data_IF_576420256760
#
_entry.id   IF_576420256760
#
_cell.length_a   1.000
_cell.length_b   1.000
_cell.length_c   1.000
_cell.angle_alpha   90.00
_cell.angle_beta   90.00
_cell.angle_gamma   90.00
#
_symmetry.space_group_name_H-M   'P 1'
#
loop_
_entity.id
_entity.type
_entity.pdbx_description
1 polymer ?
#
# COMPACT_ATOMS: atom_id res chain seq x y z
N UNK A 1 -32.65 3.72 11.60
CA UNK A 1 -32.34 4.67 13.14
C UNK A 1 -30.91 4.02 13.19
N UNK A 2 -29.50 4.79 12.34
CA UNK A 2 -28.46 4.47 12.82
C UNK A 2 -28.07 4.86 14.38
N UNK A 3 -27.05 4.65 15.31
CA UNK A 3 -26.48 4.39 16.25
C UNK A 3 -25.83 6.17 15.86
N UNK A 4 -26.05 6.97 16.72
CA UNK A 4 -25.26 8.03 16.77
C UNK A 4 -23.59 8.29 16.49
N UNK A 5 -23.44 9.10 16.18
CA UNK A 5 -21.35 9.21 16.33
C UNK A 5 -21.22 9.22 17.84
N UNK A 6 -21.86 9.98 18.67
CA UNK A 6 -21.97 9.53 20.18
C UNK A 6 -22.04 8.44 21.14
N UNK A 7 -22.95 7.83 20.53
CA UNK A 7 -22.94 6.28 21.06
C UNK A 7 -22.07 5.30 20.71
N UNK A 8 -21.78 5.32 19.75
CA UNK A 8 -20.79 4.46 18.90
C UNK A 8 -19.25 4.59 19.54
N UNK A 9 -18.91 5.95 19.76
CA UNK A 9 -17.74 6.42 20.38
C UNK A 9 -17.72 6.66 21.67
N UNK A 10 -18.51 5.99 22.47
CA UNK A 10 -19.21 5.45 23.98
C UNK A 10 -18.82 4.40 23.92
N UNK A 11 -19.35 2.80 23.54
CA UNK A 11 -19.24 1.71 23.10
C UNK A 11 -17.93 1.53 23.00
N UNK A 12 -16.86 2.30 21.91
CA UNK A 12 -15.70 1.60 22.00
C UNK A 12 -14.58 2.38 23.07
N UNK A 13 -14.74 3.35 23.83
CA UNK A 13 -14.51 3.65 24.82
C UNK A 13 -14.06 2.83 26.06
N UNK A 14 -15.84 2.29 25.92
CA UNK A 14 -16.26 1.04 27.26
C UNK A 14 -15.83 -0.34 27.04
N UNK A 15 -15.72 -0.50 25.37
CA UNK A 15 -14.77 -1.81 25.01
C UNK A 15 -13.13 -1.86 25.03
N UNK A 16 -12.76 -0.47 25.28
CA UNK A 16 -11.13 -0.49 25.56
C UNK A 16 -10.56 -0.39 26.87
N UNK A 17 -12.03 -0.13 27.86
CA UNK A 17 -11.55 0.02 29.12
C UNK A 17 -10.92 -1.11 29.83
N UNK A 18 -10.79 -2.75 29.34
CA UNK A 18 -10.46 -3.60 29.61
C UNK A 18 -8.78 -3.72 29.24
N UNK A 19 -8.03 -3.20 28.79
CA UNK A 19 -6.43 -2.72 28.46
C UNK A 19 -5.95 -1.72 29.58
N UNK A 20 -5.74 -1.77 30.43
CA UNK A 20 -5.11 -1.52 32.01
C UNK A 20 -3.81 -0.59 31.44
N UNK A 21 -4.22 0.89 30.69
CA UNK A 21 -3.29 1.67 30.90
C UNK A 21 -2.64 2.46 31.66
N UNK A 22 -1.11 2.25 32.09
CA UNK A 22 -0.80 2.93 33.48
C UNK A 22 -1.05 4.15 33.54
N UNK A 23 -1.73 5.25 32.73
CA UNK A 23 -2.00 6.55 32.93
C UNK A 23 -3.33 6.77 33.64
N UNK A 24 -3.23 7.56 34.79
CA UNK A 24 -4.40 8.27 35.11
C UNK A 24 -5.06 9.67 34.64
N UNK A 25 -6.15 9.49 34.44
CA UNK A 25 -7.29 10.66 34.37
C UNK A 25 -7.45 11.71 34.97
N UNK A 26 -6.61 13.18 35.05
CA UNK A 26 -6.76 14.21 35.82
C UNK A 26 -7.67 15.17 35.46
N UNK A 27 -8.78 15.17 36.31
CA UNK A 27 -9.89 16.08 35.35
C UNK A 27 -9.80 17.29 36.28
N UNK A 28 -9.85 18.41 35.67
CA UNK A 28 -10.03 20.23 36.37
C UNK A 28 -11.34 20.50 35.18
N UNK A 29 -12.59 20.55 36.10
CA UNK A 29 -13.25 21.05 35.63
C UNK A 29 -14.31 22.58 36.61
N UNK A 30 -15.14 22.82 35.68
CA UNK A 30 -16.03 24.29 36.12
C UNK A 30 -15.54 25.25 36.87
N UNK A 31 -14.26 25.40 36.53
CA UNK A 31 -13.49 26.70 36.88
C UNK A 31 -14.38 27.87 36.26
N UNK A 32 -13.94 28.92 37.03
CA UNK A 32 -15.05 30.33 36.54
C UNK A 32 -13.63 31.48 36.79
N UNK A 33 -13.48 32.19 35.90
CA UNK A 33 -12.61 33.46 36.07
C UNK A 33 -11.22 33.47 37.26
N UNK A 34 -10.61 32.44 36.62
CA UNK A 34 -9.47 32.05 37.60
C UNK A 34 -8.36 31.98 36.46
N UNK A 35 -7.21 32.01 37.52
CA UNK A 35 -6.00 31.62 37.16
C UNK A 35 -5.31 30.47 37.57
N UNK A 36 -4.91 29.10 36.91
CA UNK A 36 -4.66 28.17 37.58
C UNK A 36 -3.17 27.86 37.04
N UNK A 37 -2.28 27.74 37.66
CA UNK A 37 -0.80 27.28 37.43
C UNK A 37 -0.99 25.60 38.15
N UNK A 38 -0.46 24.88 37.45
CA UNK A 38 -0.42 23.27 37.70
C UNK A 38 1.40 23.19 38.45
N UNK A 39 1.15 22.30 39.44
CA UNK A 39 2.64 21.69 39.93
C UNK A 39 2.77 20.23 39.40
N UNK A 40 3.53 19.52 39.08
CA UNK A 40 4.09 18.25 39.17
C UNK A 40 3.47 17.54 40.51
N UNK A 41 3.39 18.06 41.82
CA UNK A 41 3.43 17.78 42.65
C UNK A 41 1.56 17.20 43.10
N UNK A 42 0.94 18.39 42.13
CA UNK A 42 -0.18 18.30 42.49
C UNK A 42 -0.76 17.41 41.46
N UNK A 43 -0.78 16.68 40.42
CA UNK A 43 -0.67 15.22 39.12
C UNK A 43 -0.50 13.83 39.84
N UNK A 44 -1.55 13.09 39.75
CA UNK A 44 -1.14 12.08 39.91
C UNK A 44 0.42 11.21 38.76
N UNK A 45 0.76 10.14 38.80
CA UNK A 45 1.81 9.37 37.94
C UNK A 45 0.92 9.16 36.78
N UNK A 46 2.39 9.18 35.56
CA UNK A 46 1.80 9.60 34.65
C UNK A 46 0.44 10.05 34.18
N UNK A 47 0.05 11.51 34.05
CA UNK A 47 -1.37 12.29 34.48
C UNK A 47 -1.90 12.66 32.96
N UNK A 48 -3.14 11.91 32.83
CA UNK A 48 -3.64 12.96 31.04
C UNK A 48 -4.50 13.55 31.97
N UNK A 49 -4.43 14.94 31.69
CA UNK A 49 -4.94 15.93 32.16
C UNK A 49 -5.93 16.45 30.82
N UNK A 50 -7.16 16.48 31.78
CA UNK A 50 -8.33 16.92 31.45
C UNK A 50 -8.79 18.26 31.76
N UNK A 51 -8.58 18.84 30.95
CA UNK A 51 -9.07 20.50 30.87
C UNK A 51 -10.64 20.62 30.62
N UNK A 52 -11.63 20.44 31.06
CA UNK A 52 -13.32 20.26 30.80
C UNK A 52 -14.21 21.40 31.26
N UNK A 53 -15.06 22.08 30.27
CA UNK A 53 -15.80 22.98 30.99
C UNK A 53 -15.52 23.79 31.55
N UNK A 54 -14.44 24.95 31.82
CA UNK A 54 -13.60 25.91 32.47
C UNK A 54 -14.13 27.15 31.47
N UNK A 55 -13.82 28.36 32.23
CA UNK A 55 -15.05 29.52 31.61
C UNK A 55 -14.41 30.90 32.05
N UNK A 56 -13.38 31.75 31.13
CA UNK A 56 -12.70 32.81 31.65
C UNK A 56 -11.38 32.51 32.38
N UNK A 57 -10.54 31.16 32.02
CA UNK A 57 -9.18 30.90 32.81
C UNK A 57 -8.76 30.63 32.01
N UNK A 58 -7.25 31.25 32.78
CA UNK A 58 -5.82 30.76 32.00
C UNK A 58 -5.52 29.76 32.81
N UNK A 59 -5.20 28.56 32.52
CA UNK A 59 -4.02 27.80 33.00
C UNK A 59 -3.08 27.14 32.15
N UNK A 60 -2.48 27.47 33.22
CA UNK A 60 -1.05 27.33 32.96
C UNK A 60 0.10 25.94 33.36
N UNK A 61 0.13 24.91 32.82
CA UNK A 61 1.25 23.91 32.54
C UNK A 61 2.69 24.46 33.06
N UNK A 62 3.28 24.64 33.85
CA UNK A 62 4.66 24.77 33.90
C UNK A 62 5.72 23.78 33.09
N UNK A 63 6.84 23.99 32.78
CA UNK A 63 8.10 23.18 32.28
C UNK A 63 8.86 22.09 32.60
N UNK A 64 8.23 22.22 34.05
CA UNK A 64 8.84 21.35 34.76
C UNK A 64 7.53 20.21 34.98
N UNK A 65 6.62 20.19 34.42
CA UNK A 65 5.36 19.51 34.49
C UNK A 65 5.52 18.53 33.48
N UNK A 66 4.97 17.44 33.41
CA UNK A 66 5.12 16.03 32.61
C UNK A 66 3.87 15.28 32.91
N UNK A 67 2.94 15.22 31.33
CA UNK A 67 1.70 14.84 31.17
C UNK A 67 2.18 13.73 30.01
N UNK A 68 0.81 13.17 30.15
CA UNK A 68 0.98 12.14 29.15
C UNK A 68 0.13 12.37 28.12
N UNK A 69 -0.87 13.24 28.08
CA UNK A 69 -1.49 13.80 27.18
C UNK A 69 -2.17 14.84 27.50
N UNK A 70 -2.66 15.87 26.62
CA UNK A 70 -3.44 17.13 26.35
C UNK A 70 -5.08 17.07 26.40
N UNK A 71 -5.89 17.25 27.19
CA UNK A 71 -7.08 17.70 26.97
C UNK A 71 -7.78 18.59 27.15
N UNK A 72 -8.38 19.30 26.37
CA UNK A 72 -9.01 20.51 26.50
C UNK A 72 -10.77 20.10 25.46
N UNK A 73 -11.77 20.52 26.59
CA UNK A 73 -12.79 19.95 26.15
C UNK A 73 -14.19 20.89 26.68
N UNK A 74 -15.26 21.69 26.11
CA UNK A 74 -16.22 22.58 26.56
C UNK A 74 -15.68 23.84 26.59
N UNK A 75 -14.15 24.22 26.86
CA UNK A 75 -13.39 25.74 27.17
C UNK A 75 -13.85 26.62 26.65
N UNK A 76 -14.45 28.04 27.61
CA UNK A 76 -14.98 28.89 26.67
C UNK A 76 -14.02 29.94 27.44
N UNK A 77 -14.05 31.24 26.34
CA UNK A 77 -12.59 32.06 26.84
C UNK A 77 -11.66 31.59 27.47
N UNK A 78 -10.61 30.78 27.42
CA UNK A 78 -9.54 30.37 27.89
C UNK A 78 -8.44 30.29 27.44
N UNK A 79 -7.17 30.73 27.94
CA UNK A 79 -6.37 30.26 27.59
C UNK A 79 -5.49 29.21 28.51
N UNK A 80 -5.07 28.53 27.91
CA UNK A 80 -4.35 27.24 27.89
C UNK A 80 -3.03 26.82 27.42
N UNK A 81 -1.95 27.39 28.54
CA UNK A 81 -0.60 27.31 28.25
C UNK A 81 -0.13 25.96 28.56
N UNK A 82 0.73 25.29 27.47
CA UNK A 82 2.03 24.47 27.64
C UNK A 82 3.01 24.38 27.47
N UNK A 83 3.73 24.84 29.10
CA UNK A 83 5.12 24.74 28.58
C UNK A 83 5.89 23.02 29.06
N UNK A 84 5.22 22.64 29.79
CA UNK A 84 5.99 21.13 30.44
C UNK A 84 5.69 20.01 28.78
N UNK A 85 5.90 18.76 29.46
CA UNK A 85 6.30 17.84 27.98
C UNK A 85 5.05 16.97 28.27
N UNK A 86 4.39 16.80 26.91
CA UNK A 86 3.70 15.56 26.30
C UNK A 86 4.20 14.64 26.15
N UNK A 87 4.22 13.45 26.77
CA UNK A 87 4.65 12.21 26.48
C UNK A 87 4.20 11.56 24.99
N UNK A 88 2.70 11.76 24.92
CA UNK A 88 2.21 10.93 23.36
C UNK A 88 2.60 11.80 22.67
N UNK A 89 2.96 12.81 22.72
CA UNK A 89 3.12 14.02 21.63
C UNK A 89 1.72 14.56 20.91
N UNK A 90 0.74 14.07 22.11
CA UNK A 90 -0.34 14.28 21.43
C UNK A 90 -1.61 15.10 22.25
N UNK A 91 -2.44 16.07 21.63
CA UNK A 91 -3.13 17.47 22.01
C UNK A 91 -4.34 17.15 21.84
N UNK A 92 -5.60 17.28 22.32
CA UNK A 92 -6.83 17.43 21.71
C UNK A 92 -7.77 18.47 22.28
N UNK A 93 -8.69 18.92 21.32
CA UNK A 93 -9.05 20.30 21.78
C UNK A 93 -10.33 20.24 21.10
N UNK A 94 -11.52 19.91 22.15
CA UNK A 94 -13.07 19.90 21.58
C UNK A 94 -14.06 20.47 21.96
N UNK A 95 -14.73 20.81 21.16
CA UNK A 95 -16.38 21.99 21.51
C UNK A 95 -15.39 22.94 22.41
N UNK A 96 -14.41 23.95 22.21
CA UNK A 96 -13.85 24.91 22.84
C UNK A 96 -14.76 26.45 21.79
N UNK A 97 -14.84 27.43 22.46
CA UNK A 97 -15.18 28.49 22.33
C UNK A 97 -14.04 29.93 22.63
N UNK A 98 -13.94 30.41 21.57
CA UNK A 98 -13.03 31.68 21.96
C UNK A 98 -11.33 31.15 22.92
N UNK A 99 -11.13 30.17 22.26
CA UNK A 99 -9.74 29.71 23.24
C UNK A 99 -8.82 29.67 22.65
N UNK A 100 -7.96 30.01 23.16
CA UNK A 100 -6.05 30.27 22.91
C UNK A 100 -5.68 28.87 23.52
N UNK A 101 -4.91 28.12 22.80
CA UNK A 101 -3.82 27.38 23.17
C UNK A 101 -2.88 27.38 22.97
N UNK A 102 -1.88 27.57 23.53
CA UNK A 102 -0.39 28.00 23.74
C UNK A 102 0.70 27.11 23.83
N UNK A 103 1.54 26.29 22.61
CA UNK A 103 2.45 24.79 22.91
C UNK A 103 3.84 25.38 22.54
N UNK A 104 4.16 25.28 24.17
CA UNK A 104 5.42 25.73 24.18
C UNK A 104 6.80 24.26 23.76
N UNK A 105 5.71 23.21 24.03
CA UNK A 105 6.92 22.12 23.38
C UNK A 105 6.17 21.26 22.62
N UNK A 106 6.74 20.45 21.67
CA UNK A 106 6.19 20.17 20.62
C UNK A 106 5.27 18.64 20.41
N UNK A 107 4.09 19.25 19.74
CA UNK A 107 3.13 18.23 19.54
C UNK A 107 3.08 17.74 17.72
N UNK A 108 3.23 16.21 18.01
CA UNK A 108 3.39 15.61 16.65
C UNK A 108 1.81 15.22 16.02
N UNK A 109 0.85 15.34 17.14
CA UNK A 109 -0.55 15.00 16.37
C UNK A 109 -1.58 16.16 17.28
N UNK A 110 -1.93 16.90 16.88
CA UNK A 110 -3.06 18.04 17.69
C UNK A 110 -4.37 17.86 16.98
N UNK A 111 -5.62 17.11 17.67
CA UNK A 111 -6.68 17.01 17.35
C UNK A 111 -8.08 17.92 17.76
N UNK A 112 -8.68 18.58 16.82
CA UNK A 112 -9.21 19.59 17.35
C UNK A 112 -10.72 19.39 16.35
N UNK A 113 -11.74 19.18 17.40
CA UNK A 113 -13.04 19.24 16.87
C UNK A 113 -14.07 20.19 17.18
N UNK A 114 -15.30 20.70 16.40
CA UNK A 114 -15.86 21.39 17.01
C UNK A 114 -15.96 22.64 17.55
N UNK A 115 -14.92 23.41 17.51
CA UNK A 115 -14.27 24.24 17.95
C UNK A 115 -14.73 25.76 17.40
N UNK A 116 -15.00 26.52 18.07
CA UNK A 116 -15.36 28.16 17.20
C UNK A 116 -14.02 29.31 17.84
N UNK A 117 -13.69 30.00 16.47
CA UNK A 117 -12.48 31.34 17.48
C UNK A 117 -11.86 30.47 18.22
N UNK A 118 -10.91 29.54 17.55
CA UNK A 118 -9.84 28.96 18.20
C UNK A 118 -8.65 29.39 17.89
N UNK A 119 -7.82 29.86 18.87
CA UNK A 119 -6.31 30.36 18.34
C UNK A 119 -5.44 29.12 19.32
N UNK A 120 -4.60 28.11 18.67
CA UNK A 120 -3.29 27.17 18.88
C UNK A 120 -2.40 28.32 18.29
N UNK A 121 -1.36 28.88 19.06
CA UNK A 121 -0.14 29.45 19.51
C UNK A 121 1.08 28.44 19.43
N UNK A 122 1.75 28.13 18.70
CA UNK A 122 3.07 27.06 18.65
C UNK A 122 4.50 28.40 18.67
N UNK A 123 5.30 28.37 20.14
CA UNK A 123 6.27 29.28 20.45
C UNK A 123 7.45 28.89 19.52
N UNK A 124 7.31 27.72 18.71
CA UNK A 124 8.72 27.70 17.57
C UNK A 124 7.86 26.32 16.50
N UNK A 125 8.12 27.35 15.51
CA UNK A 125 7.25 26.32 14.07
C UNK A 125 7.63 24.80 14.14
N UNK A 126 8.95 24.37 14.81
CA UNK A 126 9.20 23.09 14.65
C UNK A 126 8.41 22.25 15.78
N UNK A 127 7.71 22.87 16.44
CA UNK A 127 6.86 22.21 17.63
C UNK A 127 5.92 21.98 16.81
N UNK A 128 5.05 22.01 15.85
CA UNK A 128 3.96 21.68 14.96
C UNK A 128 4.35 20.27 13.98
N UNK A 129 3.50 19.41 14.60
CA UNK A 129 3.88 17.94 13.43
C UNK A 129 2.77 18.31 12.63
N UNK A 130 1.36 17.57 13.10
CA UNK A 130 0.56 17.94 12.01
C UNK A 130 -1.12 18.11 13.25
N UNK A 131 -2.03 18.74 12.22
CA UNK A 131 -3.09 19.33 12.49
C UNK A 131 -4.04 18.37 12.23
N UNK A 132 -5.00 17.82 13.09
CA UNK A 132 -6.58 17.46 12.23
C UNK A 132 -7.96 18.03 12.73
N UNK A 133 -8.46 18.01 12.07
CA UNK A 133 -9.08 19.22 12.21
C UNK A 133 -11.14 18.57 11.90
N UNK A 134 -11.78 18.93 12.49
CA UNK A 134 -13.16 18.75 11.86
C UNK A 134 -14.80 19.56 12.68
N UNK A 135 -15.21 20.14 12.28
CA UNK A 135 -16.28 21.12 11.96
C UNK A 135 -15.55 22.61 13.11
N UNK A 136 -14.50 23.00 12.28
CA UNK A 136 -14.45 24.19 12.85
C UNK A 136 -14.60 25.55 12.22
N UNK A 137 -15.02 26.40 13.17
CA UNK A 137 -14.99 27.92 12.39
C UNK A 137 -14.33 28.63 13.29
N UNK A 138 -13.51 29.37 12.62
CA UNK A 138 -12.36 30.24 12.65
C UNK A 138 -11.28 29.39 13.90
N UNK A 139 -10.36 28.76 12.72
CA UNK A 139 -9.08 28.67 13.26
C UNK A 139 -8.14 29.17 13.06
N UNK A 140 -7.21 29.87 13.93
CA UNK A 140 -5.95 30.47 13.66
C UNK A 140 -4.62 30.07 14.37
N UNK A 141 -3.89 29.40 13.66
CA UNK A 141 -2.73 28.54 13.62
C UNK A 141 -1.61 29.90 13.67
N UNK A 142 -0.83 29.83 14.58
CA UNK A 142 0.46 31.11 14.84
C UNK A 142 1.53 30.36 15.73
N UNK A 143 2.59 30.71 14.74
CA UNK A 143 4.09 30.57 15.00
C UNK A 143 4.85 31.65 15.32
N UNK A 144 5.00 31.99 17.12
CA UNK A 144 5.74 33.05 17.97
C UNK A 144 6.86 32.98 17.22
N UNK A 145 7.75 32.31 16.07
CA UNK A 145 9.08 32.51 15.68
C UNK A 145 8.89 32.84 13.90
N UNK A 146 7.78 32.63 13.86
CA UNK A 146 7.87 32.55 12.13
C UNK A 146 6.24 33.05 11.92
N UNK A 147 5.88 34.35 12.31
CA UNK A 147 4.41 35.01 12.49
C UNK A 147 4.27 35.41 10.59
N UNK A 148 4.94 35.20 9.28
CA UNK A 148 4.51 35.22 7.96
C UNK A 148 4.11 33.42 8.27
N UNK A 149 4.17 32.60 8.77
CA UNK A 149 3.66 31.24 8.56
C UNK A 149 2.68 31.16 8.64
N UNK A 150 2.26 32.31 9.08
CA UNK A 150 0.43 32.03 10.34
C UNK A 150 -0.43 31.48 9.11
N UNK A 151 -1.19 30.61 9.80
CA UNK A 151 -2.28 30.42 8.71
C UNK A 151 -4.16 30.48 9.47
N UNK A 152 -4.67 31.36 8.96
CA UNK A 152 -5.97 30.78 8.98
C UNK A 152 -6.92 29.69 8.49
N UNK A 153 -8.15 29.03 8.83
CA UNK A 153 -8.84 28.57 8.42
C UNK A 153 -9.94 27.73 8.80
N UNK A 154 -10.71 28.05 8.40
CA UNK A 154 -12.61 28.17 8.38
C UNK A 154 -13.24 27.17 7.82
N UNK A 155 -14.39 26.23 8.30
CA UNK A 155 -15.41 25.40 7.36
C UNK A 155 -15.82 25.94 6.01
N UNK A 156 -15.92 27.65 6.62
CA UNK A 156 -16.64 28.39 5.20
C UNK A 156 -15.80 28.47 4.04
N UNK A 157 -14.62 28.51 4.38
CA UNK A 157 -13.57 28.97 3.52
C UNK A 157 -12.82 27.36 2.51
N UNK A 158 -13.37 26.06 3.86
CA UNK A 158 -12.39 24.85 3.14
C UNK A 158 -14.02 24.43 2.34
N UNK A 159 -15.23 24.51 2.65
CA UNK A 159 -16.28 24.49 2.05
C UNK A 159 -16.53 24.98 0.93
N UNK A 160 -15.68 26.55 0.12
CA UNK A 160 -15.74 26.47 -1.03
C UNK A 160 -14.45 25.77 -2.23
N UNK A 161 -13.18 25.70 -1.30
CA UNK A 161 -12.60 24.37 -1.82
C UNK A 161 -12.82 23.04 -2.44
N UNK A 162 -13.88 22.86 -1.29
CA UNK A 162 -14.49 21.62 -1.64
C UNK A 162 -15.65 21.02 -1.18
N UNK A 163 -16.80 21.19 -2.13
CA UNK A 163 -18.26 21.50 -2.49
C UNK A 163 -18.88 20.48 -1.45
N UNK A 164 -18.64 18.99 -1.19
CA UNK A 164 -19.52 18.32 -1.06
C UNK A 164 -19.25 17.77 0.60
N UNK A 165 -18.60 18.94 1.38
CA UNK A 165 -17.79 18.40 2.32
C UNK A 165 -18.93 18.25 3.99
N UNK A 166 -19.34 17.65 4.75
CA UNK A 166 -19.94 18.04 5.54
C UNK A 166 -19.32 17.93 7.47
N UNK A 167 -19.56 19.42 7.92
CA UNK A 167 -18.61 19.59 9.37
C UNK A 167 -18.74 18.83 10.45
N UNK A 168 -19.52 17.34 10.35
CA UNK A 168 -19.86 17.09 11.06
C UNK A 168 -19.31 15.26 11.11
N UNK A 169 -18.81 15.32 9.62
CA UNK A 169 -18.60 14.03 9.53
C UNK A 169 -16.73 13.99 8.53
N UNK A 170 -16.51 14.94 7.76
CA UNK A 170 -15.33 15.08 6.96
C UNK A 170 -14.40 16.26 7.97
N UNK A 171 -13.47 15.12 8.12
CA UNK A 171 -12.16 15.80 8.61
C UNK A 171 -11.42 16.21 7.60
N UNK A 172 -10.09 17.30 8.35
CA UNK A 172 -9.20 17.65 7.79
C UNK A 172 -7.95 17.52 8.26
N UNK A 173 -6.80 17.43 7.23
CA UNK A 173 -4.89 17.40 7.96
C UNK A 173 -4.51 18.44 7.79
N UNK A 174 -4.08 19.44 8.76
CA UNK A 174 -2.97 20.19 7.98
C UNK A 174 -1.64 19.92 9.00
N UNK A 175 -0.40 19.86 7.40
CA UNK A 175 1.13 19.05 7.26
C UNK A 175 2.14 20.32 6.88
N UNK A 176 3.09 20.22 7.77
CA UNK A 176 4.32 21.02 6.58
C UNK A 176 4.46 20.07 5.63
N UNK A 177 4.53 20.60 4.25
CA UNK A 177 5.07 19.64 3.15
C UNK A 177 5.69 20.68 2.39
N UNK A 178 7.04 19.89 2.26
CA UNK A 178 7.75 20.79 1.44
C UNK A 178 8.18 22.33 2.21
N UNK A 179 7.80 22.17 3.25
CA UNK A 179 7.98 23.97 4.15
C UNK A 179 7.21 24.82 4.56
N UNK A 180 5.68 24.20 3.54
CA UNK A 180 4.51 24.98 3.66
C UNK A 180 3.64 24.81 4.08
N UNK A 181 2.67 25.67 4.84
CA UNK A 181 1.09 24.60 5.68
C UNK A 181 0.33 24.41 4.51
N UNK A 182 -0.04 23.01 4.64
CA UNK A 182 -1.22 22.16 3.40
C UNK A 182 -2.38 21.78 4.55
N UNK A 183 -3.36 22.31 3.79
CA UNK A 183 -4.60 21.66 4.61
C UNK A 183 -5.41 20.72 3.25
N UNK A 184 -5.00 19.03 3.78
CA UNK A 184 -5.79 18.41 2.94
C UNK A 184 -7.07 17.54 3.47
N UNK A 185 -8.49 17.18 2.85
CA UNK A 185 -9.65 16.48 3.29
C UNK A 185 -8.20 14.82 3.51
N UNK A 186 -9.28 14.46 4.48
CA UNK A 186 -8.90 12.72 5.20
C UNK A 186 -9.66 12.01 4.32
N UNK A 187 -9.50 11.53 3.78
CA UNK A 187 -9.43 10.70 3.12
C UNK A 187 -10.12 8.87 3.75
N UNK A 188 -10.57 7.87 3.43
CA UNK A 188 -10.20 6.55 3.68
C UNK A 188 -10.18 5.16 2.77
N UNK A 189 -9.31 4.82 2.48
CA UNK A 189 -8.93 3.61 1.99
C UNK A 189 -10.00 2.98 2.23
N UNK A 190 -10.40 1.50 1.24
CA UNK A 190 -11.41 0.36 1.66
C UNK A 190 -10.31 -0.33 3.02
N UNK A 191 -9.95 -0.51 3.38
CA UNK A 191 -9.44 -0.84 5.15
C UNK A 191 -9.74 0.18 6.33
N UNK A 192 -10.20 1.42 5.80
CA UNK A 192 -10.63 2.50 6.76
C UNK A 192 -9.24 3.46 7.48
N UNK A 193 -8.28 3.07 6.61
CA UNK A 193 -6.72 3.66 7.12
C UNK A 193 -7.56 5.45 6.33
N UNK A 194 -6.48 6.34 7.07
CA UNK A 194 -6.92 7.66 6.75
C UNK A 194 -5.64 7.96 6.21
N UNK A 195 -5.65 9.18 5.04
CA UNK A 195 -4.70 9.05 3.87
C UNK A 195 -5.47 10.34 2.87
N UNK A 196 -4.46 11.38 2.40
CA UNK A 196 -5.11 12.27 1.44
C UNK A 196 -5.08 11.78 0.02
N UNK A 197 -6.09 12.62 -0.75
CA UNK A 197 -5.56 12.62 -2.00
C UNK A 197 -4.48 12.84 -2.95
N UNK A 198 -4.09 13.45 -2.53
CA UNK A 198 -2.69 13.63 -3.11
C UNK A 198 -1.52 12.68 -2.50
N UNK A 199 -1.54 11.67 -1.52
CA UNK A 199 -1.23 11.05 -0.57
C UNK A 199 -1.57 9.42 -1.77
N UNK A 200 -2.37 8.66 -1.73
CA UNK A 200 -3.41 8.15 -2.59
C UNK A 200 -2.88 8.42 -4.18
N UNK A 201 -2.57 9.78 -4.86
CA UNK A 201 -2.13 9.88 -6.10
C UNK A 201 -1.09 9.60 -6.42
N UNK A 202 0.19 9.80 -5.07
CA UNK A 202 1.16 9.39 -4.93
C UNK A 202 1.87 7.84 -5.27
N UNK A 203 1.02 7.41 -4.25
CA UNK A 203 1.18 6.07 -3.86
C UNK A 203 0.84 5.35 -5.66
N UNK A 204 -0.38 5.56 -6.12
CA UNK A 204 -0.92 4.87 -7.70
C UNK A 204 0.21 4.88 -8.36
N UNK A 205 0.47 6.38 -8.52
CA UNK A 205 1.75 7.31 -9.80
C UNK A 205 3.23 6.06 -9.21
N UNK A 206 3.35 5.88 -7.99
CA UNK A 206 4.57 5.43 -7.82
C UNK A 206 4.42 3.27 -8.33
N UNK A 207 3.46 3.02 -7.81
CA UNK A 207 2.84 1.65 -7.99
C UNK A 207 3.17 1.35 -9.99
N UNK A 208 2.55 2.24 -10.38
CA UNK A 208 2.44 2.22 -11.83
C UNK A 208 3.80 2.54 -12.55
N UNK A 209 4.42 3.43 -12.02
CA UNK A 209 5.78 3.55 -12.08
C UNK A 209 6.61 2.34 -12.31
N UNK A 210 6.70 1.62 -10.83
CA UNK A 210 7.10 0.34 -10.39
C UNK A 210 6.44 -1.22 -11.56
N UNK A 211 5.48 -0.80 -11.89
CA UNK A 211 4.78 -1.60 -12.67
C UNK A 211 5.07 -1.27 -14.03
N UNK A 212 5.68 -0.69 -14.96
CA UNK A 212 6.27 -0.25 -16.12
C UNK A 212 7.58 -0.32 -15.96
N UNK A 213 8.37 0.20 -14.87
CA UNK A 213 9.52 -0.60 -14.55
C UNK A 213 9.49 -2.31 -14.55
N UNK A 214 9.03 -2.79 -14.20
CA UNK A 214 8.82 -4.21 -14.39
C UNK A 214 8.44 -4.72 -15.71
N UNK A 215 7.53 -4.13 -16.40
CA UNK A 215 7.11 -4.27 -17.84
C UNK A 215 8.35 -4.34 -19.00
N UNK A 216 8.80 -2.98 -18.82
CA UNK A 216 10.45 -2.94 -19.31
C UNK A 216 11.38 -3.59 -18.95
N UNK A 217 11.78 -4.39 -17.31
CA UNK A 217 12.62 -4.92 -17.47
C UNK A 217 11.98 -6.49 -17.89
N UNK A 218 10.99 -6.93 -17.67
CA UNK A 218 10.91 -8.38 -18.64
C UNK A 218 11.11 -8.07 -20.00
N UNK A 219 10.40 -6.84 -20.46
CA UNK A 219 10.67 -6.99 -21.92
C UNK A 219 11.55 -7.14 -22.31
N UNK A 220 12.75 -6.17 -21.38
CA UNK A 220 14.26 -6.85 -21.63
C UNK A 220 14.78 -8.09 -22.34
N UNK A 221 14.44 -8.97 -20.46
CA UNK A 221 14.77 -9.81 -20.61
C UNK A 221 14.52 -10.97 -21.48
N UNK A 222 12.71 -10.26 -22.25
CA UNK A 222 12.22 -10.98 -23.46
C UNK A 222 12.81 -10.66 -24.89
N UNK A 223 13.72 -9.95 -24.90
CA UNK A 223 14.10 -8.95 -26.38
C UNK A 223 15.66 -9.51 -25.88
N UNK A 224 16.34 -9.54 -24.92
CA UNK A 224 17.71 -9.37 -25.34
C UNK A 224 18.30 -10.43 -24.60
N UNK A 225 17.85 -11.61 -24.47
CA UNK A 225 18.52 -12.53 -24.25
C UNK A 225 17.98 -14.29 -25.43
N UNK A 226 17.62 -14.02 -26.77
CA UNK A 226 17.30 -15.11 -27.31
C UNK A 226 17.93 -16.54 -26.59
N UNK A 227 17.73 -17.14 -25.42
CA UNK A 227 18.08 -18.63 -25.42
C UNK A 227 19.76 -18.89 -24.37
N UNK A 228 19.95 -17.67 -23.47
CA UNK A 228 21.48 -18.11 -22.35
C UNK A 228 20.56 -17.92 -21.10
N UNK A 229 21.29 -18.55 -20.41
CA UNK A 229 20.51 -18.81 -19.19
C UNK A 229 20.80 -16.96 -18.24
N UNK A 230 19.65 -16.89 -17.91
CA UNK A 230 19.60 -15.61 -17.53
C UNK A 230 20.93 -14.86 -16.47
N UNK A 231 21.23 -13.67 -17.07
CA UNK A 231 22.57 -13.56 -16.52
C UNK A 231 22.86 -12.97 -14.94
N UNK A 232 23.38 -13.70 -14.03
CA UNK A 232 23.12 -13.52 -12.60
C UNK A 232 22.71 -11.90 -12.36
N UNK A 233 23.41 -10.86 -13.12
CA UNK A 233 22.95 -9.38 -13.26
C UNK A 233 21.85 -8.92 -13.47
N UNK A 234 21.30 -9.77 -13.85
CA UNK A 234 19.84 -9.34 -14.58
C UNK A 234 19.27 -9.80 -13.32
N UNK A 235 19.30 -11.13 -13.04
CA UNK A 235 18.45 -11.69 -12.01
C UNK A 235 18.43 -10.86 -10.82
N UNK A 236 19.56 -10.64 -10.39
CA UNK A 236 19.48 -9.66 -8.94
C UNK A 236 19.03 -8.69 -9.00
N UNK A 237 19.20 -7.69 -10.68
CA UNK A 237 18.33 -6.60 -10.98
C UNK A 237 16.69 -6.70 -10.34
N UNK A 238 16.41 -7.74 -10.87
CA UNK A 238 15.44 -8.35 -10.92
C UNK A 238 14.66 -9.14 -9.46
N UNK A 239 15.10 -9.38 -8.63
CA UNK A 239 14.87 -8.90 -7.76
C UNK A 239 15.03 -8.13 -6.37
N UNK A 240 15.49 -6.98 -6.59
CA UNK A 240 15.99 -6.05 -6.08
C UNK A 240 14.68 -4.87 -6.74
N UNK A 241 13.75 -5.02 -7.86
CA UNK A 241 12.85 -4.48 -8.74
C UNK A 241 11.77 -5.30 -7.92
N UNK A 242 11.44 -6.69 -8.02
CA UNK A 242 10.77 -7.39 -7.39
C UNK A 242 10.53 -6.83 -5.65
N UNK A 243 11.52 -6.51 -4.98
CA UNK A 243 11.56 -6.15 -3.60
C UNK A 243 11.30 -5.09 -3.84
N UNK A 244 11.31 -3.75 -4.35
CA UNK A 244 10.70 -2.70 -4.81
C UNK A 244 9.40 -2.52 -4.95
N UNK A 245 9.00 -3.02 -6.05
CA UNK A 245 7.51 -3.25 -6.54
C UNK A 245 6.46 -3.75 -5.26
N UNK A 246 7.19 -4.50 -4.56
CA UNK A 246 6.28 -5.74 -3.27
C UNK A 246 6.13 -4.42 -2.31
N UNK A 247 6.33 -2.98 -2.27
CA UNK A 247 6.13 -2.02 -0.98
C UNK A 247 6.14 -2.18 0.09
N UNK A 248 6.78 -3.70 0.21
CA UNK A 248 6.02 -3.87 1.56
C UNK A 248 6.74 -4.22 2.78
N UNK A 249 7.15 -3.14 3.39
CA UNK A 249 8.19 -3.73 4.67
C UNK A 249 7.03 -3.76 5.92
N UNK A 250 5.78 -4.27 5.91
CA UNK A 250 4.98 -4.81 6.96
C UNK A 250 3.52 -5.45 6.78
N UNK A 251 3.40 -6.51 5.60
CA UNK A 251 2.02 -6.75 5.38
C UNK A 251 2.40 -8.31 5.35
N UNK A 252 1.64 -9.15 5.58
CA UNK A 252 1.58 -10.59 6.48
C UNK A 252 2.06 -11.40 4.99
N UNK A 253 2.16 -11.12 3.69
CA UNK A 253 1.35 -11.76 2.47
C UNK A 253 3.40 -12.34 2.33
N UNK A 254 3.40 -13.31 1.88
CA UNK A 254 4.77 -13.93 1.95
C UNK A 254 5.45 -14.28 0.40
N UNK A 255 6.80 -14.25 -0.03
CA UNK A 255 7.28 -14.18 -1.14
C UNK A 255 6.29 -15.47 -2.11
N UNK A 256 5.80 -16.41 -1.64
CA UNK A 256 5.51 -17.46 -1.92
C UNK A 256 3.61 -16.74 -2.64
N UNK A 257 3.08 -16.31 -1.36
CA UNK A 257 1.62 -15.23 -1.96
C UNK A 257 1.27 -14.30 -2.63
N UNK A 258 2.56 -14.18 -3.20
CA UNK A 258 2.80 -13.01 -4.05
C UNK A 258 2.95 -13.77 -5.65
N UNK A 259 3.88 -14.67 -5.15
CA UNK A 259 4.29 -15.29 -6.67
C UNK A 259 3.09 -16.23 -7.47
N UNK A 260 2.14 -16.73 -6.12
CA UNK A 260 1.16 -17.37 -6.45
C UNK A 260 -0.13 -16.45 -6.90
N UNK A 261 -0.48 -14.59 -6.36
CA UNK A 261 -1.15 -13.91 -6.94
C UNK A 261 -0.67 -13.83 -8.47
N UNK A 262 0.78 -13.39 -9.10
CA UNK A 262 0.75 -13.07 -9.86
C UNK A 262 0.57 -14.27 -11.24
N UNK A 263 1.28 -15.47 -10.68
CA UNK A 263 0.67 -16.75 -11.37
C UNK A 263 -0.70 -16.82 -11.58
N UNK A 264 -1.83 -16.48 -10.60
CA UNK A 264 -3.16 -16.58 -10.91
C UNK A 264 -3.66 -15.30 -12.28
N UNK A 265 -2.86 -14.34 -12.07
CA UNK A 265 -3.19 -13.31 -12.91
C UNK A 265 -2.88 -13.60 -14.30
N UNK A 266 -1.78 -14.45 -14.65
CA UNK A 266 -1.04 -14.98 -15.54
C UNK A 266 -2.05 -16.31 -16.16
N UNK A 267 -2.95 -17.09 -14.94
CA UNK A 267 -4.02 -17.89 -15.44
C UNK A 267 -5.17 -16.65 -16.45
N UNK A 268 -5.36 -16.00 -15.44
CA UNK A 268 -6.63 -15.25 -16.04
C UNK A 268 -6.45 -14.81 -17.50
N UNK A 269 -5.45 -14.31 -17.40
CA UNK A 269 -4.84 -13.70 -18.96
C UNK A 269 -5.08 -14.40 -20.19
N UNK A 270 -4.33 -15.94 -19.84
CA UNK A 270 -4.55 -16.48 -20.47
C UNK A 270 -5.91 -17.84 -20.86
N UNK A 271 -6.60 -17.54 -19.93
CA UNK A 271 -8.19 -18.28 -19.85
C UNK A 271 -9.11 -16.87 -20.86
N UNK A 272 -8.67 -15.55 -20.76
CA UNK A 272 -9.20 -15.01 -21.18
C UNK A 272 -8.84 -14.24 -22.57
N UNK A 273 -8.19 -15.37 -23.12
CA UNK A 273 -7.62 -15.04 -24.52
C UNK A 273 -6.73 -14.00 -24.64
N UNK A 274 -6.49 -13.06 -23.76
CA UNK A 274 -5.37 -12.26 -24.21
C UNK A 274 -3.80 -12.55 -24.75
N UNK A 275 -3.94 -13.79 -25.29
CA UNK A 275 -2.68 -14.23 -26.07
C UNK A 275 -2.33 -13.28 -27.19
N UNK A 276 -3.29 -12.36 -27.56
CA UNK A 276 -3.11 -11.30 -28.93
C UNK A 276 -3.43 -10.35 -28.87
N UNK A 277 -4.12 -9.71 -27.66
CA UNK A 277 -4.41 -8.18 -27.01
C UNK A 277 -3.03 -8.02 -25.81
N UNK A 278 -2.33 -6.80 -25.89
CA UNK A 278 -1.45 -6.65 -26.95
C UNK A 278 -0.65 -5.50 -26.70
N UNK A 279 0.88 -5.64 -26.59
CA UNK A 279 1.66 -4.57 -27.22
C UNK A 279 1.90 -4.58 -28.48
N UNK A 280 1.29 -4.21 -29.32
CA UNK A 280 1.47 -3.62 -30.59
C UNK A 280 1.97 -2.47 -30.33
N UNK A 281 3.32 -2.19 -30.05
CA UNK A 281 3.83 -1.21 -30.34
C UNK A 281 5.52 -1.33 -31.21
N UNK A 282 6.04 -0.62 -32.22
CA UNK A 282 6.82 -0.37 -32.85
C UNK A 282 7.87 -2.07 -32.90
N UNK A 283 7.80 -2.96 -33.74
CA UNK A 283 8.68 -3.76 -34.29
C UNK A 283 8.23 -5.36 -34.23
N UNK A 284 7.02 -5.75 -34.00
CA UNK A 284 5.98 -7.04 -34.73
C UNK A 284 6.49 -8.19 -33.56
N UNK A 285 7.16 -8.11 -32.67
CA UNK A 285 7.14 -8.93 -31.79
C UNK A 285 5.78 -9.07 -30.68
N UNK A 286 5.12 -10.20 -30.83
CA UNK A 286 4.27 -10.77 -30.17
C UNK A 286 4.19 -11.31 -28.90
N UNK A 287 4.10 -10.44 -27.62
CA UNK A 287 4.20 -10.82 -26.30
C UNK A 287 2.99 -11.32 -25.66
N UNK A 288 2.82 -12.36 -25.31
CA UNK A 288 1.34 -12.31 -24.33
C UNK A 288 1.24 -12.05 -23.32
N UNK A 289 0.24 -11.17 -23.33
CA UNK A 289 0.34 -10.80 -21.86
C UNK A 289 0.47 -11.49 -20.18
N UNK A 290 -0.18 -12.71 -20.41
CA UNK A 290 -0.08 -13.83 -19.34
C UNK A 290 1.37 -14.24 -19.46
N UNK A 291 2.15 -14.25 -20.47
CA UNK A 291 3.98 -14.78 -19.99
C UNK A 291 4.58 -13.48 -19.04
N UNK A 292 4.29 -12.24 -19.44
CA UNK A 292 4.43 -11.27 -18.34
C UNK A 292 4.36 -11.72 -16.79
N UNK A 293 3.17 -12.15 -17.04
CA UNK A 293 2.80 -12.57 -15.08
C UNK A 293 3.71 -13.94 -14.55
N UNK A 294 3.63 -14.60 -15.51
CA UNK A 294 3.98 -16.03 -14.98
C UNK A 294 6.02 -15.45 -14.67
N UNK A 295 6.03 -14.37 -15.90
CA UNK A 295 7.80 -13.62 -15.90
C UNK A 295 7.74 -13.47 -14.46
N UNK A 296 7.05 -12.57 -14.14
CA UNK A 296 7.21 -11.70 -12.71
C UNK A 296 7.20 -12.95 -11.12
N UNK A 297 6.11 -14.23 -11.54
CA UNK A 297 5.91 -15.12 -10.72
C UNK A 297 7.05 -16.17 -10.57
N UNK A 298 7.68 -16.27 -11.93
CA UNK A 298 9.31 -16.77 -11.90
C UNK A 298 10.37 -16.18 -11.02
N UNK A 299 10.46 -14.78 -10.98
CA UNK A 299 11.32 -13.85 -10.06
C UNK A 299 10.85 -14.02 -8.44
N UNK A 300 9.80 -13.94 -8.64
CA UNK A 300 9.53 -14.55 -6.35
C UNK A 300 9.99 -15.79 -6.57
N UNK A 301 9.38 -16.66 -7.02
CA UNK A 301 9.43 -18.39 -6.82
C UNK A 301 10.49 -19.09 -8.19
N UNK A 302 11.66 -18.87 -7.99
CA UNK A 302 12.16 -19.29 -9.44
C UNK A 302 12.17 -20.58 -9.41
N UNK A 303 12.05 -21.63 -8.56
CA UNK A 303 12.05 -23.03 -7.95
C UNK A 303 10.59 -23.92 -8.46
N UNK A 304 9.60 -22.80 -9.03
CA UNK A 304 8.39 -23.42 -9.16
C UNK A 304 7.93 -23.83 -10.58
N UNK A 305 8.22 -24.90 -10.62
CA UNK A 305 8.20 -25.54 -12.40
C UNK A 305 6.63 -25.65 -12.76
N UNK A 306 5.61 -24.98 -12.19
CA UNK A 306 4.53 -24.84 -12.99
C UNK A 306 4.19 -23.27 -13.30
N UNK A 307 5.15 -22.84 -13.14
CA UNK A 307 4.97 -21.24 -13.72
C UNK A 307 6.08 -21.16 -14.92
N UNK A 308 6.72 -21.73 -15.19
CA UNK A 308 7.84 -21.92 -16.35
C UNK A 308 6.89 -23.03 -17.16
N UNK A 309 6.05 -24.02 -16.51
CA UNK A 309 5.44 -24.50 -17.54
C UNK A 309 4.39 -23.82 -18.29
N UNK A 310 3.74 -22.99 -17.70
CA UNK A 310 2.37 -22.15 -17.78
C UNK A 310 3.17 -21.29 -18.79
N UNK A 311 3.91 -20.44 -18.71
CA UNK A 311 4.85 -19.82 -20.08
C UNK A 311 5.47 -20.45 -21.22
N UNK A 312 5.32 -21.49 -20.88
CA UNK A 312 5.75 -22.00 -22.02
C UNK A 312 4.09 -22.44 -23.06
N UNK A 313 3.13 -22.83 -22.02
CA UNK A 313 1.98 -22.31 -23.30
C UNK A 313 1.45 -21.15 -23.78
N UNK A 314 2.40 -20.11 -22.93
CA UNK A 314 2.21 -19.03 -23.78
C UNK A 314 2.91 -18.73 -25.01
N UNK A 315 4.19 -19.02 -24.97
CA UNK A 315 4.95 -19.03 -26.25
C UNK A 315 4.37 -20.29 -27.30
N UNK A 316 4.09 -21.56 -26.75
CA UNK A 316 3.25 -22.24 -27.99
C UNK A 316 2.22 -21.21 -28.48
N UNK A 317 1.66 -20.78 -27.93
CA UNK A 317 0.52 -19.86 -28.60
C UNK A 317 0.94 -18.68 -29.45
N UNK A 318 1.82 -18.62 -29.27
CA UNK A 318 2.32 -17.15 -29.71
C UNK A 318 3.72 -17.22 -31.09
N UNK A 319 3.89 -18.89 -31.26
CA UNK A 319 4.87 -19.39 -31.74
C UNK A 319 5.95 -19.40 -31.76
N UNK A 320 6.23 -18.85 -30.23
CA UNK A 320 7.71 -18.98 -30.28
C UNK A 320 8.58 -20.37 -29.14
N UNK A 321 8.23 -21.34 -30.39
CA UNK A 321 8.89 -22.47 -30.15
C UNK A 321 9.73 -22.73 -29.51
N UNK A 322 11.31 -22.18 -29.55
CA UNK A 322 12.64 -22.21 -28.88
C UNK A 322 12.03 -22.09 -27.35
N UNK A 323 11.70 -20.50 -27.19
CA UNK A 323 11.39 -20.03 -25.99
C UNK A 323 10.70 -21.30 -24.98
N UNK A 324 9.46 -21.90 -25.91
CA UNK A 324 8.65 -22.65 -25.12
C UNK A 324 9.24 -23.87 -24.70
N UNK A 325 10.14 -24.40 -25.38
CA UNK A 325 11.10 -25.99 -25.42
C UNK A 325 12.08 -25.80 -24.09
N UNK A 326 12.12 -24.32 -23.94
CA UNK A 326 13.31 -24.03 -22.40
C UNK A 326 12.67 -23.88 -21.65
N UNK A 327 11.84 -23.44 -21.52
CA UNK A 327 10.54 -23.28 -20.12
C UNK A 327 10.09 -24.71 -20.07
N UNK A 328 10.02 -25.78 -20.96
CA UNK A 328 10.06 -26.72 -20.76
C UNK A 328 10.61 -27.97 -20.32
N UNK A 329 11.86 -27.76 -20.60
CA UNK A 329 12.88 -27.72 -19.98
C UNK A 329 13.36 -27.71 -18.88
N UNK A 330 13.25 -26.22 -18.58
CA UNK A 330 13.36 -26.03 -16.85
C UNK A 330 12.34 -25.87 -16.48
N UNK A 331 11.15 -26.47 -16.74
CA UNK A 331 9.94 -27.15 -15.81
C UNK A 331 10.57 -28.62 -15.46
N UNK A 332 10.52 -29.60 -16.27
CA UNK A 332 11.65 -30.69 -15.96
C UNK A 332 12.59 -30.66 -15.43
N UNK A 333 13.67 -29.73 -15.29
CA UNK A 333 14.73 -29.69 -14.46
C UNK A 333 14.40 -29.99 -13.02
N UNK A 334 13.49 -28.82 -12.87
CA UNK A 334 12.71 -28.87 -11.24
C UNK A 334 11.72 -29.91 -11.06
N UNK A 335 10.81 -30.47 -12.16
CA UNK A 335 10.43 -31.59 -11.89
C UNK A 335 10.14 -32.52 -13.03
N UNK A 336 10.90 -33.42 -12.78
CA UNK A 336 11.27 -34.46 -14.15
C UNK A 336 9.83 -35.78 -14.39
N UNK A 337 8.94 -35.29 -13.13
CA UNK A 337 7.57 -36.60 -12.89
C UNK A 337 6.29 -35.77 -13.69
N UNK A 338 6.61 -34.20 -13.97
CA UNK A 338 5.46 -33.63 -14.37
C UNK A 338 5.28 -33.62 -15.58
N UNK A 339 3.90 -34.33 -15.99
CA UNK A 339 3.58 -35.07 -17.04
C UNK A 339 3.08 -34.22 -18.28
N UNK A 340 2.67 -32.39 -17.53
CA UNK A 340 2.44 -31.44 -18.32
C UNK A 340 3.83 -30.69 -19.29
N UNK A 341 4.72 -30.91 -17.92
CA UNK A 341 6.23 -30.43 -18.67
C UNK A 341 6.59 -31.75 -19.73
N UNK A 342 6.61 -32.54 -20.00
CA UNK A 342 6.66 -34.01 -20.90
C UNK A 342 6.20 -33.72 -22.42
N UNK A 343 4.77 -33.47 -21.81
CA UNK A 343 3.94 -32.58 -23.11
C UNK A 343 4.46 -32.00 -23.93
N UNK A 344 4.66 -30.71 -23.01
CA UNK A 344 4.66 -29.34 -23.49
C UNK A 344 6.12 -29.17 -24.55
N UNK A 345 7.00 -29.99 -23.71
CA UNK A 345 8.64 -30.36 -24.50
C UNK A 345 8.07 -30.47 -25.47
N UNK A 346 7.74 -31.76 -25.94
CA UNK A 346 6.92 -32.75 -27.15
C UNK A 346 6.27 -31.60 -28.21
N UNK A 347 5.03 -31.11 -27.81
CA UNK A 347 4.65 -29.93 -28.41
C UNK A 347 5.90 -28.79 -29.28
N UNK A 348 6.99 -28.50 -28.58
CA UNK A 348 8.06 -27.65 -28.59
C UNK A 348 8.61 -28.00 -29.81
N UNK A 349 9.15 -29.22 -29.49
CA UNK A 349 9.50 -29.84 -30.36
C UNK A 349 8.97 -30.15 -31.71
N UNK A 350 7.99 -30.70 -31.61
CA UNK A 350 7.33 -31.06 -32.71
C UNK A 350 7.08 -29.67 -33.69
N UNK A 351 6.93 -28.53 -33.44
CA UNK A 351 6.47 -27.04 -33.53
C UNK A 351 7.80 -26.20 -34.11
N UNK A 352 9.46 -27.03 -33.70
CA UNK A 352 10.33 -26.95 -33.98
C UNK A 352 11.08 -27.90 -35.32
N UNK A 353 10.33 -28.95 -35.49
CA UNK A 353 10.23 -30.02 -36.64
C UNK A 353 11.03 -31.12 -35.82
N UNK A 354 11.39 -31.32 -34.86
CA UNK A 354 12.43 -32.27 -33.98
C UNK A 354 11.74 -33.27 -34.07
N UNK A 355 10.80 -34.14 -34.82
CA UNK A 355 10.16 -35.05 -34.16
C UNK A 355 10.79 -36.30 -33.70
N UNK A 356 11.77 -36.96 -33.94
CA UNK A 356 12.11 -37.69 -33.10
C UNK A 356 12.23 -37.59 -31.53
N UNK A 357 12.90 -36.28 -31.14
CA UNK A 357 12.92 -36.39 -29.73
C UNK A 357 11.25 -35.85 -29.24
N UNK A 358 10.85 -35.45 -29.81
CA UNK A 358 8.65 -35.02 -30.02
C UNK A 358 8.42 -36.40 -29.55
N UNK A 359 8.73 -37.54 -30.36
CA UNK A 359 8.02 -38.93 -30.31
C UNK A 359 8.54 -39.47 -29.19
N UNK A 360 9.67 -38.71 -28.30
CA UNK A 360 9.99 -39.72 -26.96
C UNK A 360 9.76 -38.56 -26.15
N UNK A 361 9.46 -37.39 -26.17
CA UNK A 361 8.61 -36.82 -24.96
C UNK A 361 6.95 -36.75 -25.01
N UNK A 362 6.56 -37.28 -26.24
CA UNK A 362 5.03 -37.88 -25.78
C UNK A 362 5.28 -39.79 -25.64
N UNK A 363 6.07 -40.11 -25.84
CA UNK A 363 5.80 -41.97 -24.96
C UNK A 363 6.27 -41.60 -23.97
N UNK A 364 6.76 -40.28 -23.28
CA UNK A 364 7.31 -40.43 -21.66
C UNK A 364 5.97 -39.88 -20.91
N UNK A 365 5.16 -39.01 -21.52
CA UNK A 365 4.14 -38.49 -21.15
C UNK A 365 3.06 -39.60 -20.81
N UNK A 366 3.31 -40.51 -22.07
CA UNK A 366 2.08 -41.56 -21.80
C UNK A 366 2.49 -42.60 -20.83
N UNK A 367 3.96 -42.51 -20.35
CA UNK A 367 3.88 -43.57 -20.02
C UNK A 367 4.05 -43.10 -18.45
N UNK A 368 3.70 -41.66 -17.97
CA UNK A 368 3.43 -41.31 -16.40
C UNK A 368 2.14 -41.29 -16.65
N UNK A 369 1.41 -40.78 -17.65
CA UNK A 369 0.06 -40.68 -17.47
C UNK A 369 -0.90 -41.46 -19.02
N UNK A 370 -0.57 -43.14 -18.98
CA UNK A 370 -1.23 -44.23 -20.04
C UNK A 370 -2.81 -43.66 -21.11
N UNK A 371 -3.79 -42.55 -20.12
CA UNK A 371 -5.11 -42.16 -20.38
C UNK A 371 -4.75 -41.13 -21.48
N UNK A 372 -3.36 -40.49 -21.23
CA UNK A 372 -3.90 -38.92 -22.13
C UNK A 372 -4.14 -39.17 -23.29
N UNK A 373 -4.81 -38.50 -24.09
CA UNK A 373 -5.82 -38.94 -25.67
C UNK A 373 -4.57 -37.85 -25.87
N UNK A 374 -4.43 -36.28 -25.57
CA UNK A 374 -3.77 -35.55 -26.21
C UNK A 374 -2.36 -36.12 -26.81
N UNK A 375 -1.25 -36.79 -25.78
CA UNK A 375 -0.38 -37.22 -26.14
C UNK A 375 -0.44 -38.36 -27.07
N UNK A 376 -1.34 -39.44 -26.63
CA UNK A 376 -1.60 -39.91 -28.02
C UNK A 376 -1.88 -39.69 -29.72
N UNK A 377 -2.52 -38.73 -30.14
CA UNK A 377 -3.11 -38.05 -31.27
C UNK A 377 -1.35 -37.11 -31.47
N UNK A 378 -0.85 -36.94 -30.66
CA UNK A 378 0.54 -35.98 -31.04
C UNK A 378 1.33 -36.91 -31.16
N UNK A 379 1.27 -38.32 -30.43
CA UNK A 379 2.89 -38.56 -31.19
C UNK A 379 2.30 -39.67 -32.48
N UNK A 380 1.25 -40.01 -32.53
CA UNK A 380 0.33 -40.29 -34.03
C UNK A 380 0.73 -39.37 -34.92
N UNK A 381 0.72 -37.91 -34.39
CA UNK A 381 0.74 -36.80 -35.53
C UNK A 381 2.73 -36.84 -35.91
N UNK A 382 3.18 -36.85 -34.51
CA UNK A 382 4.32 -36.53 -34.91
C UNK A 382 5.37 -37.31 -35.70
N UNK A 383 4.46 -39.15 -35.51
CA UNK A 383 5.27 -40.39 -36.19
C UNK A 383 4.90 -40.26 -38.12
N UNK A 384 3.34 -39.52 -37.96
CA UNK A 384 3.68 -39.29 -39.34
C UNK A 384 3.82 -38.33 -40.40
N UNK A 385 4.50 -36.94 -39.56
CA UNK A 385 5.17 -36.38 -39.88
C UNK A 385 6.51 -36.34 -39.97
N UNK A 386 7.26 -37.13 -39.36
CA UNK A 386 8.10 -37.38 -39.45
C UNK A 386 8.56 -38.48 -40.47
N UNK A 387 8.02 -39.68 -40.90
CA UNK A 387 7.74 -40.35 -42.06
C UNK A 387 7.49 -39.94 -43.26
N UNK A 388 6.73 -38.78 -43.38
CA UNK A 388 6.83 -37.81 -44.35
C UNK A 388 7.96 -37.01 -44.46
N UNK A 389 8.53 -36.24 -43.69
CA UNK A 389 9.42 -35.43 -43.92
C UNK A 389 11.18 -36.26 -44.16
N UNK A 390 11.35 -37.80 -43.63
CA UNK A 390 12.31 -38.69 -44.40
C UNK A 390 12.09 -39.01 -45.59
N UNK A 391 10.55 -39.28 -45.71
CA UNK A 391 10.59 -39.15 -47.58
C UNK A 391 10.68 -37.78 -48.73
N UNK A 392 10.50 -36.87 -48.14
CA UNK A 392 10.98 -35.64 -48.87
C UNK A 392 12.40 -36.26 -49.23
N UNK A 393 13.50 -36.45 -47.91
CA UNK A 393 14.86 -36.48 -47.75
C UNK A 393 15.65 -37.33 -48.59
N UNK A 394 14.76 -38.54 -49.22
CA UNK A 394 15.41 -39.63 -49.42
C UNK A 394 14.64 -39.50 -51.10
N UNK A 395 13.55 -38.38 -51.47
CA UNK A 395 13.29 -38.09 -52.73
C UNK A 395 14.56 -37.02 -53.43
#
# INVERSE_FOLDING_TARGET
MGESKREMLKRVKEEYEGTSSKANQFLVEHLESTTKTFSQKDLPELPVLHLKNNKNCELIIPEETKIVKLLVEDCHNCTVTLNGKVATEVAEVWSCNDTTVILCSAVKTLQVDLCKELTVKFSLKSNFGSLVQAGIYGLHLRFADSPSEDMDTDFTALKEQYPDINDQTDQFITRLIDGVLCTEQIVRLKNEFPTTMREQNAFEQEQTKNAEAMEDAVRQMLGSSIGEQVANSDQRKLEELAEAVSGDKGGIATKEDRADYKKNQGNDAFKAGNHLQASTSLLGVHVCGAAVFYTEAIVLTPDNHIVYSNRCACFLKTGEYGKALQDAEKSLELDPSFVKGHFRKGLSLSALERYDEAGQCFAKTLELDPKNKDAKNSLQMVQMKHARKMREMAS
#
